data_IF_344402556533
#
_entry.id   IF_344402556533
#
_cell.length_a   1.000
_cell.length_b   1.000
_cell.length_c   1.000
_cell.angle_alpha   90.00
_cell.angle_beta   90.00
_cell.angle_gamma   90.00
#
_symmetry.space_group_name_H-M   'P 1'
#
loop_
_entity.id
_entity.type
_entity.pdbx_description
1 polymer ?
#
# COMPACT_ATOMS: atom_id res chain seq x y z
N UNK A 1 -32.47 -79.71 -39.30
CA UNK A 1 -33.46 -79.03 -39.56
C UNK A 1 -33.21 -77.91 -39.69
N UNK A 2 -32.28 -77.61 -41.18
CA UNK A 2 -32.19 -75.94 -41.06
C UNK A 2 -30.99 -75.47 -41.00
N UNK A 3 -29.49 -75.68 -41.67
CA UNK A 3 -29.50 -75.10 -42.77
C UNK A 3 -29.30 -73.63 -42.65
N UNK A 4 -27.92 -73.20 -43.58
CA UNK A 4 -27.37 -71.94 -43.93
C UNK A 4 -26.58 -71.23 -43.32
N UNK A 5 -25.17 -71.08 -43.23
CA UNK A 5 -24.19 -71.28 -44.59
C UNK A 5 -23.69 -69.66 -44.71
N UNK A 6 -22.68 -68.93 -43.58
CA UNK A 6 -21.41 -68.76 -45.16
C UNK A 6 -21.82 -67.23 -45.50
N UNK A 7 -20.67 -66.70 -45.81
CA UNK A 7 -19.44 -66.50 -46.89
C UNK A 7 -18.31 -65.87 -46.07
N UNK A 8 -17.21 -66.31 -45.90
CA UNK A 8 -15.59 -65.65 -46.58
C UNK A 8 -15.44 -64.41 -46.55
N UNK A 9 -13.92 -63.50 -46.56
CA UNK A 9 -13.55 -63.11 -47.55
C UNK A 9 -13.02 -61.78 -46.67
N UNK A 10 -11.97 -61.63 -45.94
CA UNK A 10 -10.34 -61.22 -46.89
C UNK A 10 -9.76 -59.78 -46.56
N UNK A 11 -8.93 -59.95 -45.75
CA UNK A 11 -7.42 -59.43 -45.96
C UNK A 11 -6.92 -58.34 -45.95
N UNK A 12 -5.65 -57.89 -45.89
CA UNK A 12 -4.75 -56.94 -45.12
C UNK A 12 -5.01 -55.56 -44.44
N UNK A 13 -3.56 -56.02 -43.50
CA UNK A 13 -2.51 -55.05 -43.18
C UNK A 13 -2.09 -54.17 -44.25
N UNK A 14 -1.76 -52.91 -43.77
CA UNK A 14 -0.09 -52.45 -43.58
C UNK A 14 -0.29 -51.51 -42.12
N UNK A 15 0.72 -50.91 -42.40
CA UNK A 15 2.08 -50.78 -41.54
C UNK A 15 2.02 -49.70 -40.17
N UNK A 16 3.12 -50.41 -39.20
CA UNK A 16 3.19 -49.13 -38.07
C UNK A 16 3.79 -47.70 -38.78
N UNK A 17 3.59 -46.57 -37.57
CA UNK A 17 3.92 -45.53 -37.88
C UNK A 17 4.03 -44.87 -36.73
N UNK A 18 5.40 -45.20 -35.50
CA UNK A 18 5.47 -43.88 -34.79
C UNK A 18 5.49 -42.76 -34.76
N UNK A 19 4.59 -41.86 -34.17
CA UNK A 19 4.55 -40.63 -33.88
C UNK A 19 5.38 -40.01 -32.83
N UNK A 20 6.64 -39.37 -33.55
CA UNK A 20 7.18 -39.19 -32.83
C UNK A 20 6.78 -37.22 -32.13
N UNK A 21 6.69 -37.57 -31.06
CA UNK A 21 6.20 -36.15 -30.10
C UNK A 21 7.24 -34.93 -29.83
N UNK A 22 7.08 -34.08 -30.91
CA UNK A 22 7.86 -33.11 -30.81
C UNK A 22 7.09 -31.88 -30.16
N UNK A 23 7.34 -31.43 -29.10
CA UNK A 23 6.42 -30.28 -28.50
C UNK A 23 6.27 -28.77 -29.61
N UNK A 24 5.33 -28.86 -29.86
CA UNK A 24 4.80 -27.66 -30.49
C UNK A 24 5.22 -26.52 -30.04
N UNK A 25 6.17 -25.94 -30.50
CA UNK A 25 6.38 -24.28 -30.89
C UNK A 25 5.48 -23.14 -31.44
N UNK A 26 4.69 -22.78 -30.39
CA UNK A 26 3.94 -21.57 -30.61
C UNK A 26 4.67 -20.17 -30.68
N UNK A 27 4.11 -20.16 -31.94
CA UNK A 27 4.95 -18.99 -32.43
C UNK A 27 3.83 -18.00 -31.63
N UNK A 28 4.50 -16.79 -31.19
CA UNK A 28 3.96 -15.56 -30.34
C UNK A 28 3.51 -14.14 -31.41
N UNK A 29 2.14 -14.62 -32.22
CA UNK A 29 1.92 -13.15 -33.03
C UNK A 29 1.76 -12.27 -31.71
N UNK A 30 2.72 -11.18 -32.19
CA UNK A 30 2.73 -9.93 -31.37
C UNK A 30 1.34 -8.96 -32.43
N UNK A 31 0.17 -8.73 -31.28
CA UNK A 31 -0.52 -8.05 -31.56
C UNK A 31 -0.18 -6.36 -30.81
N UNK A 32 0.09 -5.53 -31.38
CA UNK A 32 0.65 -4.44 -30.68
C UNK A 32 -0.46 -3.82 -30.83
N UNK A 33 -0.78 -3.74 -28.76
CA UNK A 33 -2.34 -2.70 -29.08
C UNK A 33 -3.05 -2.56 -27.42
N UNK A 34 -2.46 -3.11 -26.90
CA UNK A 34 -2.57 -2.94 -24.99
C UNK A 34 -1.38 -3.05 -24.36
N UNK A 35 -1.63 -1.60 -23.34
CA UNK A 35 -0.20 -1.74 -22.40
C UNK A 35 -0.83 -2.80 -21.14
N UNK A 36 -0.03 -3.66 -21.05
CA UNK A 36 -0.08 -4.50 -19.88
C UNK A 36 -0.44 -3.54 -18.56
N UNK A 37 -1.19 -3.81 -17.70
CA UNK A 37 -1.19 -3.42 -16.40
C UNK A 37 -0.28 -4.27 -15.34
N UNK A 38 0.86 -4.42 -15.56
CA UNK A 38 1.98 -5.72 -15.20
C UNK A 38 1.62 -5.54 -13.55
N UNK A 39 1.75 -6.45 -13.52
CA UNK A 39 1.89 -7.30 -12.09
C UNK A 39 3.19 -7.36 -11.99
N UNK A 40 4.05 -6.43 -11.73
CA UNK A 40 5.27 -6.95 -11.24
C UNK A 40 6.20 -7.89 -10.98
N UNK A 41 5.87 -9.54 -11.89
CA UNK A 41 6.50 -10.99 -11.29
C UNK A 41 7.79 -10.87 -11.06
N UNK A 42 7.89 -9.93 -9.88
CA UNK A 42 9.37 -9.66 -9.16
C UNK A 42 9.95 -11.54 -9.01
N UNK A 43 10.19 -12.15 -10.13
CA UNK A 43 11.34 -13.38 -9.50
C UNK A 43 12.17 -13.07 -8.66
N UNK A 44 12.23 -13.57 -7.67
CA UNK A 44 13.34 -13.49 -6.30
C UNK A 44 14.34 -13.55 -6.88
N UNK A 45 15.31 -12.85 -7.99
CA UNK A 45 17.05 -12.64 -7.80
C UNK A 45 17.39 -12.71 -6.87
N UNK A 46 19.26 -14.14 -6.60
CA UNK A 46 19.77 -14.55 -6.20
C UNK A 46 20.37 -13.35 -5.84
N UNK A 47 20.55 -13.03 -4.14
CA UNK A 47 21.21 -11.16 -4.09
C UNK A 47 20.44 -10.32 -3.88
N UNK A 48 18.57 -10.15 -3.45
CA UNK A 48 18.27 -9.23 -3.04
C UNK A 48 18.01 -8.77 -1.71
N UNK A 49 18.30 -7.58 -1.59
CA UNK A 49 18.52 -6.90 -0.28
C UNK A 49 17.15 -6.94 0.65
N UNK A 50 16.76 -7.20 1.87
CA UNK A 50 15.94 -7.67 2.63
C UNK A 50 15.30 -6.31 2.53
N UNK A 51 15.58 -4.51 2.27
CA UNK A 51 15.19 -3.63 2.07
C UNK A 51 14.28 -3.37 0.63
N UNK A 52 15.07 -3.63 -0.38
CA UNK A 52 14.16 -3.84 -1.94
C UNK A 52 13.10 -5.19 -2.29
N UNK A 53 13.24 -6.03 -1.20
CA UNK A 53 11.71 -7.32 -1.06
C UNK A 53 10.35 -6.98 -1.52
N UNK A 54 9.95 -6.59 -3.04
CA UNK A 54 9.07 -6.08 -3.04
C UNK A 54 7.99 -7.03 -2.62
N UNK A 55 6.92 -6.32 -2.32
CA UNK A 55 5.49 -7.57 -1.45
C UNK A 55 4.73 -7.65 -3.14
N UNK A 56 3.63 -8.89 -3.14
CA UNK A 56 2.97 -9.18 -3.76
C UNK A 56 1.30 -8.13 -3.88
N UNK A 57 1.40 -7.42 -4.81
CA UNK A 57 0.12 -6.89 -4.41
C UNK A 57 -0.64 -6.85 -5.47
N UNK A 58 -2.19 -7.06 -5.44
CA UNK A 58 -2.96 -7.11 -5.97
C UNK A 58 -3.50 -5.83 -7.14
N UNK A 59 -3.74 -5.86 -8.21
CA UNK A 59 -5.16 -4.66 -8.59
C UNK A 59 -5.59 -4.03 -7.83
N UNK A 60 -5.74 -2.39 -7.99
CA UNK A 60 -6.43 -1.84 -6.23
C UNK A 60 -7.63 -2.25 -6.35
N UNK A 61 -8.47 -2.79 -5.15
CA UNK A 61 -9.04 -3.61 -4.63
C UNK A 61 -10.77 -2.34 -3.82
N UNK A 62 -9.98 -1.27 -3.72
CA UNK A 62 -10.84 -0.16 -2.89
C UNK A 62 -10.14 1.46 -3.61
N UNK A 63 -11.29 2.49 -3.27
CA UNK A 63 -10.25 3.99 -3.35
C UNK A 63 -9.01 4.04 -2.93
N UNK A 64 -8.59 2.97 -1.27
CA UNK A 64 -7.39 3.74 -0.55
C UNK A 64 -6.20 3.14 -1.73
N UNK A 65 -6.48 1.73 -2.08
CA UNK A 65 -5.56 1.24 -2.58
C UNK A 65 -5.28 2.35 -4.30
N UNK A 66 -6.32 2.57 -4.91
CA UNK A 66 -6.08 3.62 -6.38
C UNK A 66 -5.17 4.56 -5.65
N UNK A 67 -5.62 5.39 -4.62
CA UNK A 67 -4.41 6.78 -4.15
C UNK A 67 -3.37 5.93 -3.98
N UNK A 68 -2.59 4.99 -3.24
CA UNK A 68 -1.88 4.40 -3.13
C UNK A 68 -0.82 3.79 -4.27
N UNK A 69 -1.46 3.34 -5.13
CA UNK A 69 -0.78 1.93 -6.07
C UNK A 69 -0.34 3.70 -7.40
N UNK A 70 -1.66 4.48 -7.32
CA UNK A 70 -1.66 5.28 -8.42
C UNK A 70 -0.44 6.56 -8.12
N UNK A 71 -0.40 6.95 -6.86
CA UNK A 71 0.70 7.60 -6.75
C UNK A 71 2.08 7.39 -6.62
N UNK A 72 2.52 6.10 -6.42
CA UNK A 72 3.89 4.79 -6.28
C UNK A 72 3.76 4.67 -7.51
N UNK A 73 2.78 4.41 -8.66
CA UNK A 73 3.26 4.56 -9.76
C UNK A 73 4.05 5.36 -10.76
N UNK A 74 3.42 7.14 -10.49
CA UNK A 74 3.91 8.36 -10.74
C UNK A 74 4.63 8.97 -10.03
N UNK A 75 5.27 8.42 -9.04
CA UNK A 75 6.80 8.70 -8.51
C UNK A 75 7.51 7.67 -9.05
N UNK A 76 7.32 6.62 -9.28
CA UNK A 76 8.40 5.61 -10.09
C UNK A 76 8.64 5.90 -11.66
N UNK A 77 7.84 6.25 -12.14
CA UNK A 77 7.82 7.06 -13.58
C UNK A 77 8.65 8.31 -13.49
N UNK A 78 8.37 9.33 -12.75
CA UNK A 78 9.29 10.34 -12.77
C UNK A 78 10.79 10.25 -11.83
N UNK A 79 10.24 9.09 -11.40
CA UNK A 79 12.28 8.95 -10.30
C UNK A 79 12.92 8.68 -11.85
N UNK A 80 12.64 8.11 -12.91
CA UNK A 80 13.28 7.83 -14.09
C UNK A 80 13.95 9.35 -14.70
N UNK A 81 13.06 10.60 -14.34
CA UNK A 81 13.48 11.87 -14.90
C UNK A 81 14.44 12.75 -14.12
N UNK A 82 14.08 12.82 -12.74
CA UNK A 82 14.47 13.97 -11.69
C UNK A 82 14.72 13.13 -10.21
N UNK A 83 15.20 13.82 -9.22
CA UNK A 83 15.28 13.09 -7.95
C UNK A 83 13.91 13.46 -7.29
N UNK A 84 13.74 12.35 -6.44
CA UNK A 84 12.02 12.85 -5.90
C UNK A 84 12.50 12.86 -4.11
N UNK A 85 13.65 13.37 -3.49
CA UNK A 85 13.79 13.51 -2.54
C UNK A 85 13.09 14.68 -2.00
N UNK A 86 12.95 15.62 -2.51
CA UNK A 86 11.59 16.99 -1.53
C UNK A 86 10.55 16.27 -1.99
N UNK A 87 9.68 15.35 -2.92
CA UNK A 87 8.41 14.41 -2.41
C UNK A 87 8.68 13.15 -1.51
N UNK A 88 9.51 12.62 -1.04
CA UNK A 88 9.83 11.34 -0.58
C UNK A 88 9.98 11.34 0.75
N UNK A 89 11.12 12.27 1.19
CA UNK A 89 12.08 13.02 2.63
C UNK A 89 11.73 14.56 2.29
N UNK A 90 10.96 15.36 2.26
CA UNK A 90 11.15 16.63 2.50
C UNK A 90 11.44 16.89 4.00
N UNK A 91 12.51 17.39 4.54
CA UNK A 91 12.79 18.07 6.10
C UNK A 91 11.44 18.52 6.61
N UNK A 92 10.53 19.67 6.03
CA UNK A 92 9.41 19.40 6.76
C UNK A 92 8.04 20.01 5.43
N UNK A 93 7.30 19.21 5.82
CA UNK A 93 6.07 19.11 5.08
C UNK A 93 5.35 20.38 5.77
N UNK A 94 4.24 21.40 4.92
CA UNK A 94 3.43 21.86 5.24
C UNK A 94 2.03 20.94 6.29
N UNK A 95 1.81 21.00 7.06
CA UNK A 95 0.02 20.06 7.56
C UNK A 95 -0.69 21.18 7.78
N UNK A 96 -0.59 22.14 7.15
CA UNK A 96 -1.73 23.39 8.03
C UNK A 96 -3.16 22.68 7.31
N UNK A 97 -3.29 22.56 6.13
CA UNK A 97 -4.54 22.15 5.37
C UNK A 97 -4.56 20.20 5.64
N UNK A 98 -4.32 20.06 6.40
CA UNK A 98 -3.98 18.43 6.88
C UNK A 98 -4.91 18.42 8.10
N UNK A 99 -4.80 19.72 8.84
CA UNK A 99 -5.52 20.04 10.27
C UNK A 99 -6.85 20.47 9.94
N UNK A 100 -7.49 21.16 8.60
CA UNK A 100 -9.11 20.98 8.41
C UNK A 100 -9.76 19.53 8.19
N UNK A 101 -10.06 19.40 8.89
CA UNK A 101 -11.15 17.98 8.70
C UNK A 101 -11.83 18.87 7.60
N UNK A 102 -12.22 17.77 6.46
CA UNK A 102 -13.02 18.81 5.54
C UNK A 102 -14.23 16.99 5.31
N UNK A 103 -14.49 16.60 6.26
CA UNK A 103 -16.01 15.34 5.51
C UNK A 103 -15.82 15.17 4.39
N UNK A 104 -15.71 14.10 3.35
CA UNK A 104 -15.80 13.83 2.46
C UNK A 104 -17.79 14.34 1.83
N UNK A 105 -17.98 15.39 1.28
CA UNK A 105 -19.20 15.83 0.77
C UNK A 105 -19.30 15.04 -0.52
N UNK A 106 -20.66 14.10 -0.83
CA UNK A 106 -21.00 13.54 -2.11
C UNK A 106 -20.34 14.20 -3.47
N UNK A 107 -20.62 15.88 -3.12
CA UNK A 107 -20.39 16.47 -4.28
C UNK A 107 -18.92 16.72 -4.34
N UNK A 108 -18.36 16.92 -3.79
CA UNK A 108 -16.26 17.11 -3.42
C UNK A 108 -15.57 15.62 -3.85
N UNK A 109 -15.06 15.90 -5.26
CA UNK A 109 -14.02 14.65 -5.67
C UNK A 109 -12.83 14.62 -4.69
N UNK A 110 -12.70 13.71 -3.86
CA UNK A 110 -11.28 14.06 -3.03
C UNK A 110 -9.61 14.39 -4.11
N UNK A 111 -8.96 14.97 -3.69
CA UNK A 111 -7.90 15.92 -4.47
C UNK A 111 -7.39 14.78 -4.59
N UNK A 112 -7.11 14.68 -5.93
CA UNK A 112 -5.93 13.46 -6.77
C UNK A 112 -4.75 14.71 -6.81
N UNK A 113 -3.81 13.82 -6.40
CA UNK A 113 -2.27 14.60 -6.56
C UNK A 113 -2.23 13.84 -8.15
N UNK A 114 -1.98 14.81 -8.99
CA UNK A 114 -1.88 14.27 -10.50
C UNK A 114 -0.26 14.68 -10.56
N UNK A 115 0.22 13.66 -12.05
CA UNK A 115 1.71 13.65 -12.30
C UNK A 115 1.99 15.35 -12.33
N UNK A 116 1.48 15.94 -12.73
CA UNK A 116 1.79 17.41 -13.03
C UNK A 116 2.10 18.29 -11.99
N UNK A 117 1.54 17.55 -10.77
CA UNK A 117 1.71 18.38 -9.45
C UNK A 117 3.23 17.81 -8.50
N UNK A 118 3.44 16.42 -8.70
CA UNK A 118 4.32 15.56 -8.99
C UNK A 118 5.56 16.57 -9.13
N UNK A 119 5.46 16.41 -10.61
CA UNK A 119 6.71 16.89 -11.35
C UNK A 119 7.25 18.13 -10.35
N UNK A 120 5.76 19.38 -10.64
CA UNK A 120 6.78 20.70 -9.64
C UNK A 120 6.64 20.43 -8.73
N UNK A 121 6.51 19.47 -7.85
CA UNK A 121 7.07 19.56 -6.60
C UNK A 121 8.69 19.24 -6.36
N UNK A 122 9.00 18.04 -7.58
CA UNK A 122 10.25 17.55 -7.14
C UNK A 122 10.95 18.55 -8.46
N UNK A 123 10.85 19.25 -9.01
CA UNK A 123 11.55 20.27 -9.70
C UNK A 123 11.66 21.72 -8.76
N UNK A 124 10.68 22.02 -8.02
CA UNK A 124 10.71 23.10 -6.92
C UNK A 124 11.78 23.14 -5.40
N UNK A 125 12.99 23.58 -5.28
CA UNK A 125 13.68 23.61 -3.88
C UNK A 125 12.61 24.72 -2.82
N UNK A 126 11.88 25.74 -3.34
CA UNK A 126 10.84 26.50 -2.29
C UNK A 126 9.35 26.14 -3.05
N UNK A 127 8.77 25.45 -2.61
CA UNK A 127 7.09 25.59 -2.60
C UNK A 127 6.96 26.55 -1.75
N UNK A 128 6.65 27.66 -2.74
CA UNK A 128 5.93 28.84 -2.16
C UNK A 128 4.88 28.78 -1.14
N UNK A 129 4.57 29.99 -0.39
CA UNK A 129 3.45 30.23 0.87
C UNK A 129 2.27 29.42 1.02
N UNK A 130 2.02 28.14 1.33
CA UNK A 130 0.38 27.74 0.88
C UNK A 130 0.84 26.75 -0.41
N UNK A 131 1.69 26.05 -0.84
CA UNK A 131 1.81 25.68 -1.72
C UNK A 131 1.17 23.91 -1.49
N UNK A 132 0.51 23.01 -2.06
CA UNK A 132 0.12 21.61 -1.68
C UNK A 132 1.01 20.94 -1.63
N UNK A 133 1.54 20.29 -0.91
CA UNK A 133 2.34 18.85 -1.23
C UNK A 133 1.71 17.78 -1.80
N UNK A 134 2.11 17.26 -2.79
CA UNK A 134 2.01 15.72 -3.10
C UNK A 134 1.65 14.80 -1.86
N UNK A 135 3.30 14.52 -1.21
CA UNK A 135 2.66 13.41 -0.21
C UNK A 135 1.69 13.69 0.66
N UNK A 136 1.31 15.12 1.26
CA UNK A 136 0.94 15.69 2.43
C UNK A 136 -0.62 15.71 1.86
N UNK A 137 -1.37 15.70 0.46
CA UNK A 137 -2.64 16.02 -0.13
C UNK A 137 -2.73 14.27 -0.03
N UNK A 138 -1.73 13.31 -0.53
CA UNK A 138 -2.07 11.92 -0.64
C UNK A 138 -2.53 11.83 0.90
N UNK A 139 -1.64 11.43 1.85
CA UNK A 139 -1.97 11.11 3.13
C UNK A 139 -3.35 12.10 3.67
N UNK A 140 -3.18 13.37 3.46
CA UNK A 140 -4.99 13.71 3.74
C UNK A 140 -6.19 12.85 3.25
N UNK A 141 -5.86 12.63 2.12
CA UNK A 141 -7.16 12.35 1.02
C UNK A 141 -6.72 10.46 1.84
N UNK A 142 -5.90 9.58 2.16
CA UNK A 142 -5.90 8.76 3.00
C UNK A 142 -6.57 8.46 4.37
N UNK A 143 -6.09 9.06 5.26
CA UNK A 143 -7.13 9.74 6.59
C UNK A 143 -8.04 9.88 6.35
N UNK A 144 -8.91 11.17 5.44
CA UNK A 144 -10.24 10.99 5.33
C UNK A 144 -10.48 9.78 4.56
N UNK A 145 -10.79 9.11 3.80
CA UNK A 145 -11.01 8.04 3.39
C UNK A 145 -11.33 6.91 4.31
N UNK A 146 -9.98 6.81 5.47
CA UNK A 146 -10.54 6.36 6.39
C UNK A 146 -10.96 6.04 7.51
N UNK A 147 -11.44 7.56 7.65
CA UNK A 147 -11.93 8.05 8.99
C UNK A 147 -11.64 8.64 10.10
N UNK A 148 -10.47 8.59 9.80
CA UNK A 148 -9.57 9.32 10.94
C UNK A 148 -9.99 10.51 11.56
N UNK A 149 -10.65 10.76 12.71
CA UNK A 149 -11.38 12.26 12.85
C UNK A 149 -10.28 12.87 14.23
N UNK A 150 -9.50 12.38 15.23
CA UNK A 150 -8.51 12.52 16.26
C UNK A 150 -7.58 13.30 15.66
N UNK A 151 -7.69 14.15 15.55
CA UNK A 151 -5.94 15.02 15.20
C UNK A 151 -4.84 14.53 15.61
N UNK A 152 -4.32 14.43 16.71
CA UNK A 152 -3.25 13.36 16.99
C UNK A 152 -2.88 12.41 16.35
N UNK A 153 -4.25 11.52 16.13
CA UNK A 153 -4.03 10.54 15.53
C UNK A 153 -3.72 10.28 14.09
N UNK A 154 -4.70 11.54 13.43
CA UNK A 154 -4.20 11.69 12.39
C UNK A 154 -2.82 12.47 12.41
N UNK A 155 -2.26 13.33 12.66
CA UNK A 155 -0.58 13.59 12.82
C UNK A 155 0.08 12.33 12.95
N UNK A 156 -0.16 11.27 13.77
CA UNK A 156 0.59 10.16 13.96
C UNK A 156 0.69 9.56 12.50
N UNK A 157 -0.46 9.59 12.23
CA UNK A 157 -0.33 8.60 11.38
C UNK A 157 -0.07 9.03 9.74
N UNK A 158 0.25 10.70 9.91
CA UNK A 158 0.84 11.24 8.76
C UNK A 158 2.16 10.63 8.79
N UNK A 159 3.20 11.03 9.95
CA UNK A 159 4.27 10.31 10.11
C UNK A 159 5.17 8.96 9.42
N UNK A 160 3.93 8.31 9.99
CA UNK A 160 4.43 6.59 9.30
C UNK A 160 3.81 6.68 8.24
N UNK A 161 2.57 6.82 7.84
CA UNK A 161 2.38 6.83 5.94
C UNK A 161 3.45 7.51 5.33
N UNK A 162 3.80 8.93 5.60
CA UNK A 162 5.20 9.10 4.62
C UNK A 162 5.89 8.87 4.73
N UNK A 163 6.55 8.04 5.89
CA UNK A 163 8.07 7.32 5.56
C UNK A 163 7.62 5.87 4.47
N UNK A 164 6.38 4.98 5.31
CA UNK A 164 6.06 3.68 4.99
C UNK A 164 6.27 4.17 2.92
N UNK A 165 5.45 5.07 2.63
CA UNK A 165 4.82 5.07 1.15
C UNK A 165 6.41 5.93 0.45
N UNK A 166 7.37 6.08 1.25
CA UNK A 166 8.94 6.89 0.69
C UNK A 166 9.13 5.48 0.15
N UNK A 167 9.55 4.83 1.53
CA UNK A 167 9.96 3.42 0.79
C UNK A 167 9.47 2.50 0.18
N UNK A 168 8.07 2.48 0.06
CA UNK A 168 7.35 1.68 -1.00
C UNK A 168 7.72 1.98 -2.54
N UNK A 169 7.96 3.90 -2.57
CA UNK A 169 8.08 4.35 -4.15
C UNK A 169 9.72 3.82 -4.07
N UNK A 170 10.82 4.00 -3.40
CA UNK A 170 12.34 4.20 -3.66
C UNK A 170 13.06 3.64 -1.96
N UNK A 171 12.93 2.44 -2.45
CA UNK A 171 13.38 1.20 -1.13
C UNK A 171 14.93 0.99 -1.16
N UNK A 172 15.03 2.66 -0.52
CA UNK A 172 16.58 2.59 0.02
C UNK A 172 16.78 1.92 1.09
N UNK A 173 17.81 1.81 1.27
CA UNK A 173 17.87 1.26 2.84
C UNK A 173 17.79 2.31 3.91
N UNK A 174 18.44 3.65 3.41
CA UNK A 174 17.73 4.84 4.50
C UNK A 174 16.27 4.89 4.67
N UNK A 175 15.47 4.45 3.60
CA UNK A 175 13.67 4.53 3.67
C UNK A 175 13.25 3.41 4.09
N UNK A 176 13.90 2.28 4.50
CA UNK A 176 13.76 1.09 5.10
C UNK A 176 14.15 1.21 6.29
N UNK A 177 15.00 2.20 6.95
CA UNK A 177 15.47 2.58 8.62
C UNK A 177 14.37 3.57 9.04
N UNK A 178 13.90 4.34 7.72
CA UNK A 178 12.99 5.07 8.39
C UNK A 178 11.89 4.99 8.60
N UNK A 179 11.25 3.68 8.33
CA UNK A 179 10.27 3.37 8.69
C UNK A 179 9.98 2.40 10.26
N UNK A 180 8.38 2.33 10.07
CA UNK A 180 8.10 1.54 11.59
C UNK A 180 9.01 0.52 11.39
N UNK A 181 9.33 -0.02 12.37
CA UNK A 181 9.82 -2.00 12.31
C UNK A 181 8.52 -2.62 11.81
N UNK A 182 7.74 -2.88 11.96
CA UNK A 182 6.74 -4.07 12.31
C UNK A 182 5.97 -3.36 10.58
N UNK A 183 6.27 -2.76 10.21
CA UNK A 183 6.20 -2.05 8.87
C UNK A 183 6.93 -2.82 7.83
N UNK A 184 8.14 -3.27 8.07
CA UNK A 184 9.09 -4.08 7.11
C UNK A 184 8.05 -5.58 6.57
N UNK A 185 8.32 -6.05 5.87
CA UNK A 185 7.47 -7.34 4.85
C UNK A 185 7.87 -8.66 5.81
N UNK A 186 6.86 -9.55 5.64
CA UNK A 186 6.69 -10.33 6.32
C UNK A 186 6.70 -11.70 5.25
N UNK A 187 7.14 -12.92 5.84
CA UNK A 187 6.82 -14.13 4.41
C UNK A 187 5.29 -14.02 3.64
N UNK A 188 4.86 -13.77 4.27
CA UNK A 188 3.25 -13.78 3.54
C UNK A 188 3.01 -12.38 2.25
N UNK A 189 3.31 -11.53 2.92
CA UNK A 189 3.84 -10.69 1.61
C UNK A 189 4.64 -10.69 0.90
N UNK A 190 5.11 -11.53 0.77
CA UNK A 190 6.07 -11.77 -0.40
C UNK A 190 5.76 -13.27 -1.03
N UNK A 191 4.50 -14.10 -0.58
CA UNK A 191 3.81 -15.12 -1.14
C UNK A 191 2.75 -15.04 -1.31
N UNK A 192 2.11 -14.34 -0.89
CA UNK A 192 -0.07 -13.93 -1.03
C UNK A 192 0.31 -12.62 -1.60
N UNK A 193 -0.53 -12.59 -2.89
CA UNK A 193 -1.02 -11.39 -3.45
C UNK A 193 -1.97 -10.74 -2.35
N UNK A 194 -1.73 -9.51 -2.31
CA UNK A 194 -2.64 -9.04 -1.57
C UNK A 194 -3.06 -7.35 -1.79
N UNK A 195 -3.87 -6.78 -1.25
CA UNK A 195 -4.50 -5.12 -1.51
C UNK A 195 -3.37 -4.49 -0.89
N UNK A 196 -3.10 -3.51 -1.41
CA UNK A 196 -1.69 -2.68 -1.00
C UNK A 196 -1.81 -1.64 -0.13
N UNK A 197 -3.24 -1.43 0.78
CA UNK A 197 -3.54 -0.93 1.79
C UNK A 197 -3.19 -1.62 3.09
N UNK A 198 -2.86 -3.10 2.83
CA UNK A 198 -3.03 -3.58 3.98
C UNK A 198 -1.81 -3.80 4.62
N UNK A 199 -0.72 -3.37 3.65
CA UNK A 199 0.67 -2.82 4.18
C UNK A 199 0.86 -1.88 4.78
N UNK A 200 0.35 -1.03 5.29
CA UNK A 200 0.02 -0.23 6.17
C UNK A 200 -0.87 -0.24 7.60
N UNK A 201 -1.20 -1.57 7.60
CA UNK A 201 -1.66 -1.81 9.19
C UNK A 201 -0.57 -1.95 9.69
N UNK A 202 -0.29 -1.58 11.57
CA UNK A 202 0.94 -1.32 11.89
C UNK A 202 1.68 -2.73 12.30
N UNK A 203 0.52 -3.58 13.09
CA UNK A 203 0.67 -4.62 13.82
C UNK A 203 1.39 -5.89 12.73
N UNK A 204 1.88 -6.45 12.74
CA UNK A 204 2.80 -7.42 11.89
C UNK A 204 1.89 -8.48 12.03
N UNK A 205 1.75 -9.26 13.18
CA UNK A 205 0.09 -10.45 13.07
C UNK A 205 -1.26 -10.02 12.75
N UNK A 206 -1.28 -9.08 12.77
CA UNK A 206 -2.67 -8.51 12.39
C UNK A 206 -2.30 -8.58 10.36
N UNK A 207 -1.20 -8.00 10.18
CA UNK A 207 -1.19 -7.92 8.72
C UNK A 207 -1.19 -9.57 7.89
N UNK A 208 -0.52 -10.15 9.10
CA UNK A 208 -0.73 -11.72 8.59
C UNK A 208 -1.75 -12.33 8.38
N UNK A 209 -2.58 -12.13 9.74
CA UNK A 209 -3.87 -12.62 9.36
C UNK A 209 -4.80 -12.09 8.91
N UNK A 210 -4.62 -10.68 8.09
CA UNK A 210 -5.29 -9.97 7.03
C UNK A 210 -5.52 -10.95 5.54
N UNK A 211 -4.08 -11.14 5.32
CA UNK A 211 -3.42 -11.79 4.10
C UNK A 211 -3.88 -13.19 3.83
N UNK A 212 -3.39 -13.93 4.84
CA UNK A 212 -4.36 -15.26 4.95
C UNK A 212 -5.90 -15.51 5.16
N UNK A 213 -6.30 -14.23 5.07
CA UNK A 213 -7.97 -15.08 5.19
C UNK A 213 -8.84 -13.30 4.69
N UNK A 214 -8.23 -13.06 3.68
CA UNK A 214 -8.30 -12.06 2.68
C UNK A 214 -9.96 -11.24 2.46
N UNK A 215 -10.54 -13.08 2.05
CA UNK A 215 -12.09 -12.88 2.05
C UNK A 215 -12.64 -12.58 3.25
N UNK A 216 -12.46 -12.52 4.69
CA UNK A 216 -12.60 -12.21 5.96
C UNK A 216 -12.98 -10.86 6.04
N UNK A 217 -10.87 -10.15 5.80
CA UNK A 217 -10.37 -9.10 6.21
C UNK A 217 -10.44 -8.09 4.95
N UNK A 218 -10.12 -8.09 3.68
CA UNK A 218 -9.19 -7.19 2.84
C UNK A 218 -10.70 -6.51 2.26
N UNK A 219 -11.50 -5.90 2.93
CA UNK A 219 -12.69 -5.02 2.67
C UNK A 219 -12.62 -3.50 3.11
N UNK A 220 -13.61 -2.68 3.18
CA UNK A 220 -13.93 -1.61 3.24
C UNK A 220 -14.18 -1.23 4.72
N UNK A 221 -15.04 -2.26 5.52
CA UNK A 221 -15.37 -2.18 6.49
C UNK A 221 -14.23 -2.48 7.57
N UNK A 222 -13.64 -3.83 7.50
CA UNK A 222 -12.32 -3.95 8.22
C UNK A 222 -11.23 -2.62 8.15
N UNK A 223 -11.14 -2.04 7.15
CA UNK A 223 -10.75 -0.33 7.35
C UNK A 223 -10.85 0.39 7.78
N UNK A 224 -12.40 0.76 7.46
CA UNK A 224 -12.98 1.78 8.63
C UNK A 224 -12.54 1.57 10.33
N UNK A 225 -13.49 0.35 10.21
CA UNK A 225 -13.37 -0.02 11.98
C UNK A 225 -11.65 -0.15 12.91
N UNK A 226 -10.75 -0.58 12.02
CA UNK A 226 -9.49 -0.39 12.27
C UNK A 226 -8.80 0.97 12.28
N UNK A 227 -9.08 1.99 11.45
CA UNK A 227 -8.72 3.20 11.55
C UNK A 227 -9.10 3.81 12.32
N UNK A 228 -10.75 3.88 12.09
CA UNK A 228 -11.57 4.62 13.96
C UNK A 228 -11.25 4.30 15.24
N UNK A 229 -10.77 3.08 15.29
CA UNK A 229 -10.51 2.41 16.49
C UNK A 229 -8.63 2.36 16.88
N UNK A 230 -7.68 3.01 16.17
CA UNK A 230 -6.53 3.42 16.58
C UNK A 230 -6.35 4.98 17.31
N UNK A 231 -5.48 4.30 18.38
CA UNK A 231 -5.50 5.54 19.23
C UNK A 231 -3.42 5.72 19.29
N UNK A 232 -3.30 7.16 19.80
CA UNK A 232 -1.92 7.04 20.00
C UNK A 232 -1.94 7.03 21.43
N UNK A 233 -1.17 6.63 22.32
CA UNK A 233 -1.75 6.45 23.74
C UNK A 233 -0.58 7.44 24.51
N UNK A 234 0.09 7.71 25.54
CA UNK A 234 0.86 8.28 26.32
C UNK A 234 1.45 9.21 25.53
N UNK A 235 0.57 10.15 24.99
CA UNK A 235 1.34 11.58 24.55
C UNK A 235 0.54 12.56 26.11
N UNK A 236 1.65 13.18 26.64
CA UNK A 236 1.59 13.55 27.87
C UNK A 236 1.50 15.16 27.42
N UNK A 237 2.14 15.38 26.12
CA UNK A 237 1.66 17.02 26.36
C UNK A 237 0.45 17.76 25.08
N UNK A 238 0.33 18.62 25.22
CA UNK A 238 -0.77 19.45 24.23
C UNK A 238 -0.68 19.14 22.84
N UNK A 239 -2.08 18.77 22.47
CA UNK A 239 -2.17 19.06 20.90
C UNK A 239 -0.96 20.07 19.85
N UNK A 240 -1.43 21.01 20.37
CA UNK A 240 0.12 22.04 20.11
C UNK A 240 0.95 21.38 19.74
N UNK A 241 1.78 21.23 20.76
CA UNK A 241 3.39 20.46 21.07
C UNK A 241 3.54 19.65 20.03
N UNK A 242 2.46 18.84 18.96
CA UNK A 242 2.82 18.06 18.14
C UNK A 242 3.63 18.72 16.95
N UNK A 243 3.52 19.94 16.67
CA UNK A 243 3.66 20.96 15.83
C UNK A 243 4.95 22.14 15.94
N UNK A 244 5.78 22.30 15.51
CA UNK A 244 6.24 23.55 14.79
C UNK A 244 5.55 24.89 13.96
N UNK A 245 5.75 25.51 14.28
CA UNK A 245 5.28 26.93 13.39
C UNK A 245 6.04 27.53 13.33
N UNK A 246 5.91 28.10 11.73
CA UNK A 246 6.78 29.26 11.08
C UNK A 246 6.28 30.47 11.43
N UNK A 247 7.06 31.18 12.49
CA UNK A 247 6.34 32.22 13.02
C UNK A 247 6.04 33.68 11.95
N UNK A 248 7.13 33.14 10.42
CA UNK A 248 6.89 33.90 9.60
C UNK A 248 5.68 34.00 8.60
N UNK A 249 5.79 32.62 7.92
CA UNK A 249 5.12 31.95 6.88
C UNK A 249 3.48 31.65 7.49
N UNK A 250 3.41 31.26 9.05
CA UNK A 250 2.75 30.70 9.48
C UNK A 250 2.43 28.87 8.47
N UNK A 251 2.88 28.94 8.36
CA UNK A 251 2.93 27.01 7.97
C UNK A 251 3.63 26.07 9.07
N UNK A 252 3.12 25.04 9.25
CA UNK A 252 3.18 24.54 10.15
C UNK A 252 3.68 22.65 10.21
N UNK A 253 4.82 22.41 10.72
CA UNK A 253 5.31 20.78 10.68
C UNK A 253 5.03 20.09 11.35
N UNK A 254 5.45 18.64 12.02
CA UNK A 254 5.53 17.73 12.91
C UNK A 254 6.66 18.23 13.37
N UNK A 255 6.59 18.17 15.15
CA UNK A 255 7.83 18.46 15.88
C UNK A 255 8.51 17.08 15.83
N UNK A 256 9.56 17.04 15.87
CA UNK A 256 10.84 15.60 16.08
C UNK A 256 10.52 14.94 17.18
N UNK A 257 10.06 15.55 18.27
CA UNK A 257 9.68 14.43 19.76
C UNK A 257 8.09 14.09 19.13
N UNK A 258 6.95 14.58 18.93
CA UNK A 258 6.43 13.99 18.35
C UNK A 258 6.07 12.82 17.58
N UNK A 259 6.89 13.18 15.91
CA UNK A 259 7.63 12.32 15.27
C UNK A 259 7.94 10.99 16.03
N UNK A 260 9.24 11.50 16.59
CA UNK A 260 9.41 10.20 17.31
C UNK A 260 8.63 9.34 18.41
N UNK A 261 7.75 9.94 18.94
CA UNK A 261 6.50 9.15 19.64
C UNK A 261 5.75 8.27 18.67
N UNK A 262 5.30 9.11 17.81
CA UNK A 262 4.05 8.50 16.85
C UNK A 262 5.02 7.30 16.07
N UNK A 263 6.19 7.22 16.04
CA UNK A 263 7.12 6.38 15.25
C UNK A 263 6.81 5.12 16.03
N UNK A 264 6.84 4.58 17.05
CA UNK A 264 6.90 3.70 17.97
C UNK A 264 5.58 2.80 18.24
N UNK A 265 5.65 1.67 18.44
CA UNK A 265 4.73 0.56 17.71
C UNK A 265 4.18 0.37 19.39
N UNK A 266 5.21 0.77 20.45
CA UNK A 266 4.19 0.44 21.65
C UNK A 266 3.05 1.87 22.09
N UNK A 267 3.33 2.91 21.55
CA UNK A 267 2.79 3.63 21.90
C UNK A 267 1.12 3.78 21.13
N UNK A 268 1.07 2.75 20.06
CA UNK A 268 -0.34 2.39 19.59
C UNK A 268 -1.13 1.68 20.28
N UNK A 269 -2.27 1.84 20.17
CA UNK A 269 -3.56 0.48 20.63
C UNK A 269 -5.13 0.89 19.77
N UNK A 270 -4.99 -0.21 19.85
CA UNK A 270 -6.96 0.13 19.14
C UNK A 270 -7.83 -0.28 20.53
N UNK A 271 -8.58 1.13 20.30
CA UNK A 271 -9.56 0.71 21.52
C UNK A 271 -10.57 -0.61 21.26
N UNK A 272 -11.22 -0.67 22.37
CA UNK A 272 -12.42 -2.34 22.22
C UNK A 272 -13.61 -2.41 21.14
N UNK A 273 -13.87 -1.27 20.56
CA UNK A 273 -14.53 -1.37 19.70
C UNK A 273 -13.98 -2.41 18.48
N UNK A 274 -12.71 -2.12 18.15
CA UNK A 274 -11.88 -3.00 17.07
C UNK A 274 -11.92 -4.42 17.69
N UNK A 275 -11.86 -4.93 19.02
CA UNK A 275 -11.98 -6.47 19.84
C UNK A 275 -13.67 -6.98 19.86
N UNK A 276 -14.28 -5.85 20.07
CA UNK A 276 -15.99 -5.74 19.68
C UNK A 276 -16.08 -7.02 18.76
N UNK A 277 -15.63 -5.97 17.89
CA UNK A 277 -16.23 -6.31 16.14
C UNK A 277 -15.36 -7.86 15.66
N UNK A 278 -14.00 -7.82 16.22
CA UNK A 278 -13.06 -8.93 15.40
C UNK A 278 -12.49 -9.63 16.82
N UNK A 279 -13.33 -10.07 17.57
CA UNK A 279 -12.70 -10.61 18.79
C UNK A 279 -11.69 -11.84 18.94
N UNK A 280 -11.96 -12.43 17.70
CA UNK A 280 -10.38 -13.45 17.42
C UNK A 280 -9.12 -12.72 16.50
N UNK A 281 -9.29 -12.01 16.51
CA UNK A 281 -8.04 -10.40 16.17
C UNK A 281 -6.93 -10.18 17.68
N UNK A 282 -8.17 -10.59 18.74
CA UNK A 282 -7.21 -9.41 20.02
C UNK A 282 -5.63 -9.74 19.92
N UNK A 283 -5.41 -11.09 20.05
CA UNK A 283 -4.08 -11.66 19.48
C UNK A 283 -2.94 -10.77 18.87
N UNK A 284 -3.64 -10.61 17.87
CA UNK A 284 -3.04 -9.77 17.00
C UNK A 284 -2.62 -8.54 16.92
N UNK A 285 -2.93 -7.28 18.35
CA UNK A 285 -3.11 -6.44 18.36
C UNK A 285 -2.99 -5.82 19.93
N UNK A 286 -2.46 -4.65 20.31
CA UNK A 286 -2.38 -4.06 21.30
C UNK A 286 -3.79 -3.40 21.73
N UNK A 287 -4.63 -3.34 23.29
CA UNK A 287 -5.55 -2.58 23.19
C UNK A 287 -5.58 -1.60 24.32
N UNK A 288 -6.41 -0.92 24.79
CA UNK A 288 -6.36 0.20 25.28
C UNK A 288 -6.44 -0.55 26.44
N UNK A 289 -5.80 -0.42 27.66
CA UNK A 289 -6.16 -1.17 28.87
C UNK A 289 -6.11 -2.82 29.32
N UNK A 290 -4.93 -2.98 28.34
CA UNK A 290 -4.48 -4.21 28.28
C UNK A 290 -3.09 -4.55 29.01
#
# INVERSE_FOLDING_TARGET
MSDYDDVDSGSHLPPSSAVSSSPAVVEFVSNSGVLPTTVSSLIRQPGTTLWEIPTLIVPPTCRVDQLIVGFIQDCRRLSQLESLDNILRPSRVNVKNFLEYHPASPSTEPPRCQLADLDRAASTTVTGPGAKHPMAELITALVNKAGVTNVIERLAVFAITQRAIAWLVHPTLEAYQAIVPELTPKPCQTRIPHPQWVDLILWAPLRTAIIERQELYANEEFQGVYSSSLRLISWAARPIDALVVDPQSGEMWLSDTFTAHAMRLENWRLNENFVRRYPELRGCVAVEGS
#
